data_IF_330603800928
#
_entry.id   IF_330603800928
#
_cell.length_a   1.000
_cell.length_b   1.000
_cell.length_c   1.000
_cell.angle_alpha   90.00
_cell.angle_beta   90.00
_cell.angle_gamma   90.00
#
_symmetry.space_group_name_H-M   'P 1'
#
loop_
_entity.id
_entity.type
_entity.pdbx_description
1 polymer ?
#
# COMPACT_ATOMS: atom_id res chain seq x y z
N UNK A 1 -9.21 9.49 -2.12
CA UNK A 1 -8.68 9.84 -0.84
C UNK A 1 -7.32 9.86 -1.37
N UNK A 2 -6.33 11.22 -0.66
CA UNK A 2 -4.65 11.49 -1.63
C UNK A 2 -4.50 10.68 0.33
N UNK A 3 -3.70 9.63 -0.48
CA UNK A 3 -3.28 9.01 1.13
C UNK A 3 -1.90 9.63 1.14
N UNK A 4 -1.75 10.52 0.31
CA UNK A 4 0.25 11.27 0.57
C UNK A 4 -0.07 12.34 1.48
N UNK A 5 -1.01 13.41 1.78
CA UNK A 5 -1.73 14.33 2.46
C UNK A 5 -0.75 14.22 3.85
N UNK A 6 -0.62 13.55 4.54
CA UNK A 6 -0.15 12.95 5.90
C UNK A 6 1.58 13.39 5.71
N UNK A 7 2.01 14.86 5.61
CA UNK A 7 3.32 14.79 5.91
C UNK A 7 3.88 14.18 7.41
N UNK A 8 4.55 12.89 6.86
CA UNK A 8 5.37 12.83 8.17
C UNK A 8 7.11 13.38 7.57
N UNK A 9 7.78 12.67 8.21
CA UNK A 9 9.50 13.29 8.27
C UNK A 9 9.69 12.18 7.27
N UNK A 10 8.63 10.75 6.50
CA UNK A 10 8.60 9.87 6.10
C UNK A 10 8.17 9.91 4.57
N UNK A 11 7.92 11.11 4.39
CA UNK A 11 7.29 11.27 2.73
C UNK A 11 7.84 11.18 2.01
N UNK A 12 7.88 11.06 0.84
CA UNK A 12 8.97 11.61 -0.58
C UNK A 12 9.53 12.88 -0.71
N UNK A 13 10.68 13.07 -1.13
CA UNK A 13 11.90 14.14 -1.32
C UNK A 13 10.52 15.53 -1.96
N UNK A 14 10.43 16.46 -1.27
CA UNK A 14 9.67 17.63 -1.41
C UNK A 14 9.45 18.08 -2.64
N UNK A 15 10.38 18.14 -3.76
CA UNK A 15 10.61 18.07 -5.44
C UNK A 15 9.96 16.84 -5.85
N UNK A 16 9.73 15.70 -5.24
CA UNK A 16 9.19 14.04 -6.06
C UNK A 16 7.66 14.83 -5.85
N UNK A 17 7.27 15.22 -4.78
CA UNK A 17 5.90 15.42 -4.77
C UNK A 17 5.12 17.09 -5.10
N UNK A 18 6.60 17.52 -5.49
CA UNK A 18 5.46 19.05 -6.24
C UNK A 18 5.49 18.46 -7.37
N UNK A 19 6.35 17.73 -8.18
CA UNK A 19 6.06 17.10 -9.83
C UNK A 19 4.79 16.40 -9.94
N UNK A 20 4.69 15.25 -8.56
CA UNK A 20 3.46 14.77 -8.74
C UNK A 20 2.08 15.45 -8.39
N UNK A 21 2.28 15.97 -7.87
CA UNK A 21 1.07 17.14 -7.75
C UNK A 21 0.82 18.05 -8.52
N UNK A 22 1.86 18.50 -9.63
CA UNK A 22 2.10 19.49 -10.52
C UNK A 22 1.50 18.62 -12.07
N UNK A 23 1.37 17.29 -12.38
CA UNK A 23 1.19 16.76 -13.44
C UNK A 23 -0.08 16.29 -12.97
N UNK A 24 -0.44 15.99 -11.96
CA UNK A 24 -1.93 15.01 -11.61
C UNK A 24 -2.87 16.13 -11.68
N UNK A 25 -2.28 17.91 -11.46
CA UNK A 25 -3.39 18.91 -11.29
C UNK A 25 -3.20 19.44 -12.74
N UNK A 26 -2.70 19.20 -13.62
CA UNK A 26 -2.37 19.28 -14.83
C UNK A 26 -3.27 18.32 -16.22
N UNK A 27 -3.05 17.41 -15.34
CA UNK A 27 -4.25 15.71 -16.03
C UNK A 27 -2.99 15.44 -17.19
N UNK A 28 -1.04 15.50 -16.86
CA UNK A 28 -0.58 15.02 -17.54
C UNK A 28 0.69 13.90 -16.97
N UNK A 29 -0.19 12.92 -16.79
CA UNK A 29 0.14 11.74 -15.84
C UNK A 29 1.10 10.68 -17.01
N UNK A 30 0.94 10.77 -18.20
CA UNK A 30 1.98 9.89 -18.67
C UNK A 30 3.00 11.13 -19.33
N UNK A 31 3.53 12.01 -18.69
CA UNK A 31 4.70 12.84 -18.52
C UNK A 31 6.19 12.15 -18.06
N UNK A 32 7.21 11.62 -18.90
CA UNK A 32 8.57 11.32 -18.51
C UNK A 32 8.50 11.91 -17.31
N UNK A 33 8.30 13.10 -16.29
CA UNK A 33 8.97 13.19 -15.15
C UNK A 33 7.86 12.62 -14.07
N UNK A 34 6.45 12.69 -14.54
CA UNK A 34 5.70 12.05 -13.63
C UNK A 34 5.82 10.61 -13.40
N UNK A 35 7.06 9.70 -14.61
CA UNK A 35 6.93 8.47 -14.49
C UNK A 35 8.26 8.39 -13.15
N UNK A 36 9.12 9.03 -13.30
CA UNK A 36 10.66 9.48 -12.93
C UNK A 36 10.25 9.31 -11.58
N UNK A 37 9.60 10.84 -11.43
CA UNK A 37 8.62 10.88 -9.79
C UNK A 37 8.18 10.01 -9.25
N UNK A 38 7.24 9.04 -9.74
CA UNK A 38 6.68 7.48 -9.77
C UNK A 38 7.49 6.86 -8.96
N UNK A 39 8.71 6.37 -9.66
CA UNK A 39 9.37 5.75 -9.37
C UNK A 39 10.20 5.42 -8.29
N UNK A 40 10.31 6.86 -7.77
CA UNK A 40 11.09 7.42 -6.44
C UNK A 40 10.06 7.02 -5.40
N UNK A 41 8.66 7.30 -5.41
CA UNK A 41 7.84 7.33 -4.50
C UNK A 41 7.57 5.85 -4.02
N UNK A 42 7.43 4.97 -5.30
CA UNK A 42 7.47 3.34 -5.04
C UNK A 42 8.70 2.67 -4.45
N UNK A 43 9.94 3.41 -4.54
CA UNK A 43 11.27 2.84 -4.23
C UNK A 43 11.17 3.42 -2.84
N UNK A 44 10.68 4.36 -2.15
CA UNK A 44 10.25 4.43 -0.56
C UNK A 44 9.02 3.88 0.32
N UNK A 45 7.63 3.75 -0.90
CA UNK A 45 6.76 3.47 -0.45
C UNK A 45 6.21 1.95 -0.32
N UNK A 46 6.49 1.58 -1.83
CA UNK A 46 6.14 0.30 -2.24
C UNK A 46 6.87 -0.83 -1.94
N UNK A 47 8.72 -0.89 -1.86
CA UNK A 47 9.11 -1.78 -1.69
C UNK A 47 10.67 -1.34 -1.97
N UNK A 48 10.96 -1.11 -0.79
CA UNK A 48 12.44 -0.23 -0.29
C UNK A 48 13.47 -1.51 -0.54
N UNK A 49 14.00 -3.29 -1.17
CA UNK A 49 14.65 -3.35 -1.33
C UNK A 49 15.29 -2.88 -3.12
N UNK A 50 16.80 -2.45 -3.32
CA UNK A 50 16.89 -2.64 -4.34
C UNK A 50 18.37 -3.15 -4.44
N UNK A 51 18.64 -3.92 -5.70
CA UNK A 51 17.10 -4.08 -6.79
C UNK A 51 15.65 -4.61 -6.76
N UNK A 52 15.09 -4.29 -6.71
CA UNK A 52 13.77 -4.81 -6.55
C UNK A 52 13.29 -6.51 -6.98
N UNK A 53 13.37 -7.53 -6.32
CA UNK A 53 12.74 -9.03 -6.19
C UNK A 53 12.20 -9.07 -7.55
N UNK A 54 12.81 -10.25 -8.08
CA UNK A 54 12.60 -10.68 -9.26
C UNK A 54 10.68 -10.86 -9.39
N UNK A 55 10.28 -11.79 -8.05
CA UNK A 55 8.45 -11.82 -8.21
C UNK A 55 7.54 -10.31 -8.67
N UNK A 56 8.76 -9.57 -7.43
CA UNK A 56 7.71 -8.04 -7.80
C UNK A 56 8.20 -7.32 -9.54
N UNK A 57 9.52 -7.17 -10.08
CA UNK A 57 9.91 -6.66 -10.94
C UNK A 57 8.76 -7.93 -12.16
N UNK A 58 8.29 -8.80 -12.07
CA UNK A 58 7.61 -9.59 -12.84
C UNK A 58 5.95 -9.14 -12.83
N UNK A 59 5.82 -8.97 -11.69
CA UNK A 59 4.47 -8.13 -11.27
C UNK A 59 4.01 -7.01 -11.88
N UNK A 60 4.83 -6.14 -11.94
CA UNK A 60 4.69 -5.10 -13.11
C UNK A 60 4.98 -4.80 -14.74
N UNK A 61 5.98 -6.10 -14.72
CA UNK A 61 6.03 -6.43 -16.21
C UNK A 61 4.87 -6.65 -17.17
N UNK A 62 4.24 -7.70 -15.76
CA UNK A 62 2.63 -7.97 -16.21
C UNK A 62 1.68 -7.30 -15.88
N UNK A 63 1.46 -6.08 -15.24
CA UNK A 63 0.57 -4.75 -14.82
C UNK A 63 0.91 -4.05 -16.06
N UNK A 64 2.52 -4.01 -16.96
CA UNK A 64 2.31 -3.05 -18.31
C UNK A 64 2.08 -3.39 -19.45
N UNK A 65 1.98 -5.04 -19.35
CA UNK A 65 1.44 -5.23 -20.57
C UNK A 65 0.28 -5.40 -20.70
N UNK A 66 -0.52 -5.50 -19.75
CA UNK A 66 -1.93 -5.23 -19.49
C UNK A 66 -2.01 -4.40 -18.67
N UNK A 67 -2.63 -3.26 -18.97
CA UNK A 67 -2.81 -2.25 -17.99
C UNK A 67 -4.05 -2.42 -17.43
N UNK A 68 -5.20 -2.63 -18.48
CA UNK A 68 -6.94 -2.43 -18.76
C UNK A 68 -7.34 -2.39 -17.63
N UNK A 69 -7.10 -3.49 -16.83
CA UNK A 69 -7.74 -3.73 -15.23
C UNK A 69 -7.38 -2.55 -14.75
N UNK A 70 -6.05 -2.32 -14.21
CA UNK A 70 -5.40 -1.47 -13.51
C UNK A 70 -6.22 -0.02 -13.64
N UNK A 71 -6.00 0.30 -14.55
CA UNK A 71 -6.32 1.56 -15.10
C UNK A 71 -7.52 2.10 -15.09
N UNK A 72 -8.89 1.15 -15.29
CA UNK A 72 -10.06 1.18 -14.71
C UNK A 72 -10.44 1.62 -13.75
N UNK A 73 -9.61 0.50 -12.68
CA UNK A 73 -9.86 0.52 -10.90
C UNK A 73 -9.32 1.42 -10.15
N UNK A 74 -7.74 2.14 -10.59
CA UNK A 74 -6.96 3.26 -10.11
C UNK A 74 -6.56 4.44 -10.74
N UNK A 75 -6.89 4.44 -12.05
CA UNK A 75 -6.23 4.80 -13.05
C UNK A 75 -4.86 5.07 -12.89
N UNK A 76 -3.49 6.56 -13.03
CA UNK A 76 -2.54 6.37 -13.27
C UNK A 76 -1.94 5.71 -11.83
N UNK A 77 -2.05 5.41 -11.27
CA UNK A 77 -1.16 4.97 -9.66
C UNK A 77 -2.64 5.02 -8.59
N UNK A 78 -2.09 4.23 -7.92
CA UNK A 78 -2.68 3.39 -6.84
C UNK A 78 -3.17 4.70 -5.47
N UNK A 79 -2.15 5.56 -5.72
CA UNK A 79 -1.66 6.46 -4.67
C UNK A 79 -2.72 8.21 -5.14
N UNK A 80 -2.77 8.11 -6.83
CA UNK A 80 -3.52 8.86 -7.48
C UNK A 80 -5.02 8.42 -8.16
N UNK A 81 -5.96 7.46 -7.03
CA UNK A 81 -6.97 6.94 -7.72
C UNK A 81 -8.21 8.10 -8.72
N UNK A 82 -8.27 7.66 -9.55
CA UNK A 82 -8.86 8.30 -10.88
C UNK A 82 -10.58 7.61 -11.04
N UNK A 83 -9.65 6.08 -11.49
CA UNK A 83 -10.69 5.22 -11.91
C UNK A 83 -11.88 5.17 -11.06
N UNK A 84 -12.46 3.95 -10.83
CA UNK A 84 -13.65 3.03 -10.28
C UNK A 84 -13.60 3.44 -8.73
N UNK A 85 -12.35 3.41 -8.17
CA UNK A 85 -12.11 3.18 -6.69
C UNK A 85 -11.67 4.23 -6.15
N UNK A 86 -11.82 5.38 -6.95
CA UNK A 86 -12.14 6.77 -6.55
C UNK A 86 -12.84 7.26 -5.35
N UNK A 87 -13.96 6.73 -5.47
CA UNK A 87 -15.05 6.95 -4.57
C UNK A 87 -15.39 5.58 -3.34
N UNK A 88 -14.73 4.69 -3.20
CA UNK A 88 -14.63 3.43 -2.66
C UNK A 88 -14.29 3.71 -1.05
N UNK A 89 -15.88 3.55 -0.76
CA UNK A 89 -15.30 3.66 0.90
C UNK A 89 -16.22 2.32 1.94
N UNK A 90 -14.95 1.66 2.63
CA UNK A 90 -16.16 0.57 3.28
C UNK A 90 -16.12 0.97 4.96
N UNK A 91 -15.23 2.01 5.85
CA UNK A 91 -14.83 2.61 7.14
C UNK A 91 -16.20 2.08 7.91
N UNK A 92 -17.74 2.74 7.10
CA UNK A 92 -18.85 2.49 7.74
C UNK A 92 -19.30 0.84 8.17
N UNK A 93 -18.94 0.03 6.85
CA UNK A 93 -19.16 -1.18 7.11
C UNK A 93 -18.14 -2.18 7.66
N UNK A 94 -16.86 -1.56 8.32
CA UNK A 94 -15.74 -2.43 8.65
C UNK A 94 -16.33 -3.31 10.05
N UNK A 95 -17.14 -2.50 10.93
CA UNK A 95 -17.85 -3.50 11.74
C UNK A 95 -18.58 -4.74 11.11
N UNK A 96 -19.07 -4.61 10.03
CA UNK A 96 -19.66 -6.19 10.00
C UNK A 96 -18.85 -7.04 9.34
N UNK A 97 -17.01 -7.00 9.89
CA UNK A 97 -16.61 -7.96 9.61
C UNK A 97 -16.38 -8.78 10.77
N UNK A 98 -16.55 -10.39 11.20
CA UNK A 98 -16.63 -10.45 12.60
C UNK A 98 -15.59 -12.07 12.03
N UNK A 99 -14.78 -11.90 11.14
CA UNK A 99 -13.61 -13.39 11.56
C UNK A 99 -12.46 -12.53 11.64
N UNK A 100 -11.95 -13.63 12.26
CA UNK A 100 -10.77 -13.59 12.84
C UNK A 100 -9.56 -12.48 11.99
N UNK A 101 -9.14 -11.68 12.11
CA UNK A 101 -8.43 -10.37 10.93
C UNK A 101 -7.00 -10.56 11.53
N UNK A 102 -6.11 -10.33 11.01
CA UNK A 102 -4.95 -10.01 11.54
C UNK A 102 -4.28 -8.91 9.84
N UNK A 103 -3.96 -7.80 10.67
CA UNK A 103 -3.73 -6.15 9.66
C UNK A 103 -2.29 -5.84 9.63
N UNK A 104 -1.54 -6.22 8.38
CA UNK A 104 -0.11 -5.43 8.51
C UNK A 104 -0.16 -4.48 7.94
N UNK A 105 1.14 -3.70 8.17
CA UNK A 105 1.19 -2.77 7.53
C UNK A 105 3.03 -2.46 7.77
N UNK A 106 3.74 -1.58 6.70
CA UNK A 106 4.84 -1.25 7.23
C UNK A 106 5.20 0.40 8.19
N UNK A 107 6.28 0.31 8.29
CA UNK A 107 6.36 1.81 8.82
C UNK A 107 6.24 3.06 8.01
N UNK A 108 6.85 2.53 6.64
CA UNK A 108 7.08 3.17 5.32
C UNK A 108 6.16 3.23 4.11
N UNK A 109 5.06 2.51 4.33
CA UNK A 109 4.02 2.32 3.48
C UNK A 109 3.25 3.31 3.21
N UNK A 110 2.59 3.52 1.90
CA UNK A 110 1.95 4.29 1.00
C UNK A 110 0.44 3.95 1.68
N UNK A 111 -0.13 2.96 1.93
CA UNK A 111 -0.88 3.13 2.85
C UNK A 111 -0.86 3.22 4.18
N UNK A 112 -0.28 4.39 4.81
CA UNK A 112 0.25 4.86 6.08
C UNK A 112 0.10 4.02 7.24
N UNK A 113 0.68 4.38 8.58
CA UNK A 113 -0.23 3.64 9.58
C UNK A 113 -1.54 4.35 10.35
N UNK A 114 -1.56 5.51 9.88
CA UNK A 114 -2.79 5.91 10.13
C UNK A 114 -4.09 4.94 9.37
N UNK A 115 -3.89 4.83 8.44
CA UNK A 115 -4.94 4.35 7.41
C UNK A 115 -5.04 2.95 8.24
N UNK A 116 -4.11 2.23 8.35
CA UNK A 116 -3.83 0.70 8.68
C UNK A 116 -4.53 0.77 10.32
N UNK A 117 -4.53 1.50 11.03
CA UNK A 117 -5.13 1.91 12.16
C UNK A 117 -6.47 2.28 12.05
N UNK A 118 -6.64 2.66 11.36
CA UNK A 118 -8.21 3.17 10.90
C UNK A 118 -8.88 1.62 10.60
N UNK A 119 -8.65 1.11 9.89
CA UNK A 119 -9.02 -0.45 9.30
C UNK A 119 -9.19 -1.17 10.52
N UNK A 120 -7.85 -1.03 11.90
CA UNK A 120 -7.92 -1.87 12.77
C UNK A 120 -8.99 -1.47 14.00
N UNK A 121 -9.07 -0.48 13.43
CA UNK A 121 -10.16 0.18 15.22
C UNK A 121 -11.29 0.07 14.47
N UNK A 122 -11.83 -0.30 13.25
CA UNK A 122 -13.35 -0.35 12.85
C UNK A 122 -13.63 -2.09 12.96
N UNK A 123 -12.64 -2.80 12.92
CA UNK A 123 -12.65 -4.24 12.72
C UNK A 123 -12.42 -4.97 14.38
N UNK A 124 -13.76 -5.38 14.82
CA UNK A 124 -13.78 -5.37 16.31
C UNK A 124 -12.85 -7.00 16.71
N UNK A 125 -11.89 -7.18 17.35
CA UNK A 125 -11.08 -8.09 17.47
C UNK A 125 -9.73 -8.48 16.60
N UNK A 126 -9.43 -7.42 15.67
CA UNK A 126 -8.42 -7.51 14.98
C UNK A 126 -7.43 -7.87 15.31
N UNK A 127 -6.23 -8.02 15.11
CA UNK A 127 -5.09 -8.07 14.96
C UNK A 127 -3.95 -6.99 14.28
N UNK A 128 -2.72 -5.91 14.94
CA UNK A 128 -2.51 -4.88 13.88
C UNK A 128 -0.66 -5.46 14.19
N UNK A 129 -0.11 -5.86 13.28
CA UNK A 129 1.34 -5.25 13.34
C UNK A 129 2.06 -4.80 12.26
N UNK A 130 2.80 -3.65 12.65
CA UNK A 130 3.37 -3.05 11.84
C UNK A 130 4.99 -3.39 11.90
N UNK A 131 5.68 -3.33 10.89
CA UNK A 131 6.92 -4.10 10.31
C UNK A 131 7.37 -2.76 10.11
N UNK A 132 8.37 -2.25 11.55
CA UNK A 132 9.32 -1.08 11.10
C UNK A 132 10.22 -0.85 10.19
N UNK A 133 10.79 -1.78 9.56
CA UNK A 133 11.85 -1.62 8.54
C UNK A 133 11.28 -1.87 7.29
N UNK A 134 10.11 -1.67 7.36
CA UNK A 134 9.06 -2.42 5.58
C UNK A 134 8.53 -0.98 5.49
N UNK A 135 7.83 -1.20 4.02
CA UNK A 135 6.73 -0.05 3.33
C UNK A 135 5.98 -0.88 2.86
N UNK A 136 5.33 -0.99 1.97
CA UNK A 136 4.07 -1.85 1.45
C UNK A 136 4.34 -3.60 1.52
N UNK A 137 5.57 -3.60 1.24
CA UNK A 137 6.03 -5.05 0.62
C UNK A 137 6.49 -5.87 1.94
N UNK A 138 6.05 -5.76 2.97
CA UNK A 138 6.62 -6.19 4.19
C UNK A 138 7.31 -7.73 3.90
N UNK A 139 6.36 -8.77 3.03
CA UNK A 139 6.31 -9.81 3.02
C UNK A 139 7.91 -10.44 2.68
N UNK A 140 8.51 -9.03 1.77
CA UNK A 140 9.63 -9.48 1.06
C UNK A 140 10.76 -8.32 2.02
N UNK A 141 10.36 -7.63 2.14
CA UNK A 141 11.57 -6.61 3.41
C UNK A 141 11.87 -6.93 4.36
N UNK A 142 11.26 -7.96 5.18
CA UNK A 142 11.13 -8.52 6.52
C UNK A 142 10.15 -9.81 6.52
N UNK A 143 10.86 -10.81 5.52
CA UNK A 143 10.25 -12.07 5.09
C UNK A 143 10.02 -13.00 6.25
N UNK A 144 11.47 -13.10 6.84
CA UNK A 144 10.58 -14.01 8.28
C UNK A 144 10.05 -13.50 9.10
N UNK A 145 9.94 -12.50 9.60
CA UNK A 145 9.24 -11.54 10.59
C UNK A 145 7.64 -11.97 10.11
N UNK A 146 7.47 -11.28 9.01
CA UNK A 146 6.13 -11.75 8.28
C UNK A 146 5.47 -12.70 8.64
N UNK A 147 6.65 -13.75 8.16
CA UNK A 147 6.42 -15.05 7.98
C UNK A 147 6.10 -15.88 9.47
N UNK A 148 6.98 -15.51 10.24
CA UNK A 148 5.75 -16.14 11.88
C UNK A 148 5.11 -15.12 12.45
N UNK A 149 4.71 -14.26 11.78
CA UNK A 149 3.48 -12.88 11.91
C UNK A 149 2.14 -14.06 11.91
N UNK A 150 2.06 -14.03 10.82
CA UNK A 150 1.39 -14.67 9.62
C UNK A 150 1.05 -15.97 10.26
N UNK A 151 1.94 -17.43 10.60
CA UNK A 151 2.31 -18.31 10.89
C UNK A 151 1.50 -18.47 12.48
N UNK A 152 1.85 -17.67 13.13
CA UNK A 152 1.32 -17.55 14.68
C UNK A 152 0.21 -17.11 14.66
N UNK A 153 -0.51 -16.24 13.95
CA UNK A 153 -1.52 -15.50 13.97
C UNK A 153 -2.67 -16.75 13.27
N UNK A 154 -2.46 -17.82 12.04
CA UNK A 154 -3.07 -18.48 11.41
C UNK A 154 -3.47 -20.03 12.34
N UNK A 155 -1.97 -20.01 13.17
CA UNK A 155 -2.23 -21.45 14.71
C UNK A 155 -3.34 -21.08 15.64
N UNK A 156 -3.03 -19.60 16.34
CA UNK A 156 -3.65 -19.48 17.38
C UNK A 156 -5.71 -19.47 16.41
N UNK A 157 -5.76 -19.29 15.35
CA UNK A 157 -7.29 -19.09 14.84
C UNK A 157 -7.97 -20.46 14.46
N UNK A 158 -6.72 -21.75 14.38
CA UNK A 158 -7.01 -23.24 13.88
C UNK A 158 -7.10 -23.35 15.81
N UNK A 159 -6.28 -23.50 16.78
CA UNK A 159 -6.68 -23.75 17.82
C UNK A 159 -7.88 -23.32 18.08
N UNK A 160 -8.59 -22.16 17.78
CA UNK A 160 -9.48 -21.95 18.64
C UNK A 160 -10.81 -22.32 17.89
N UNK A 161 -10.87 -23.16 16.85
CA UNK A 161 -11.88 -23.59 16.49
C UNK A 161 -12.06 -25.55 16.60
N UNK A 162 -11.12 -25.99 17.60
CA UNK A 162 -11.17 -27.07 17.35
C UNK A 162 -11.18 -27.39 18.85
#
# INVERSE_FOLDING_TARGET
MDIRGQSSAQGPPQEVEETLRHHEKAGTTDDPAYEEATQVYYQRHLCRLDPWPEPWKRTFAKLEANPEVYNTMFGPSEFHATGTLKEWDIRDRLGEINLPTLITSGRYDAATPAIAETVHRGIAGSEWVMFEHSSHAAHLEEENEYRRVVEDFMRRVEERHV
#
